data_IF_911228918150
#
_entry.id   IF_911228918150
#
_cell.length_a   1.000
_cell.length_b   1.000
_cell.length_c   1.000
_cell.angle_alpha   90.00
_cell.angle_beta   90.00
_cell.angle_gamma   90.00
#
_symmetry.space_group_name_H-M   'P 1'
#
loop_
_entity.id
_entity.type
_entity.pdbx_description
1 polymer ?
#
# COMPACT_ATOMS: atom_id res chain seq x y z
N UNK A 1 11.15 20.06 -32.41
CA UNK A 1 11.71 18.14 -33.00
C UNK A 1 10.52 17.76 -31.19
N UNK A 2 9.55 17.95 -32.04
CA UNK A 2 8.42 17.60 -30.61
C UNK A 2 8.63 16.53 -29.74
N UNK A 3 8.82 15.35 -30.11
CA UNK A 3 9.20 14.62 -28.83
C UNK A 3 10.32 13.90 -28.18
N UNK A 4 11.42 14.63 -28.41
CA UNK A 4 12.95 15.28 -27.57
C UNK A 4 12.79 16.40 -26.30
N UNK A 5 11.35 17.50 -27.09
CA UNK A 5 11.23 18.10 -25.81
C UNK A 5 10.28 18.09 -24.71
N UNK A 6 9.47 16.60 -25.51
CA UNK A 6 8.31 16.10 -24.51
C UNK A 6 9.04 14.77 -23.29
N UNK A 7 9.82 14.43 -24.15
CA UNK A 7 10.89 13.04 -22.86
C UNK A 7 11.60 14.16 -22.36
N UNK A 8 11.98 15.46 -22.66
CA UNK A 8 13.02 16.35 -21.36
C UNK A 8 12.19 16.52 -20.30
N UNK A 9 10.87 17.47 -20.68
CA UNK A 9 10.38 17.72 -20.00
C UNK A 9 9.36 16.98 -19.50
N UNK A 10 9.07 15.48 -19.14
CA UNK A 10 8.81 14.56 -18.52
C UNK A 10 9.62 14.29 -17.23
N UNK A 11 11.00 14.17 -18.29
CA UNK A 11 12.26 13.77 -16.87
C UNK A 11 12.46 15.14 -16.07
N UNK A 12 12.30 16.10 -16.06
CA UNK A 12 12.11 17.26 -14.93
C UNK A 12 10.67 17.02 -14.31
N UNK A 13 10.25 16.46 -14.65
CA UNK A 13 9.18 15.70 -13.17
C UNK A 13 9.36 14.92 -12.22
N UNK A 14 10.70 13.69 -12.44
CA UNK A 14 10.73 12.80 -12.02
C UNK A 14 12.15 12.95 -11.57
N UNK A 15 12.54 12.61 -9.93
CA UNK A 15 14.25 12.48 -9.72
C UNK A 15 14.97 11.57 -10.30
N UNK A 16 15.17 11.47 -11.71
CA UNK A 16 15.83 11.13 -12.48
C UNK A 16 17.20 11.31 -12.72
N UNK A 17 18.23 10.83 -12.64
CA UNK A 17 19.66 11.10 -13.28
C UNK A 17 20.25 11.50 -14.34
N UNK A 18 20.71 12.88 -14.46
CA UNK A 18 20.97 13.29 -15.55
C UNK A 18 21.77 12.57 -16.47
N UNK A 19 22.52 11.40 -16.05
CA UNK A 19 23.87 10.55 -16.12
C UNK A 19 23.17 9.26 -16.68
N UNK A 20 23.09 9.66 -18.35
CA UNK A 20 23.09 8.87 -19.23
C UNK A 20 22.21 9.10 -20.62
N UNK A 21 22.14 8.21 -21.46
CA UNK A 21 21.33 8.53 -22.65
C UNK A 21 20.03 8.90 -22.31
N UNK A 22 18.68 9.21 -23.25
CA UNK A 22 17.65 9.27 -23.16
C UNK A 22 16.61 7.74 -22.79
N UNK A 23 17.24 6.90 -23.18
CA UNK A 23 16.57 5.68 -23.16
C UNK A 23 16.89 5.11 -21.73
N UNK A 24 17.99 5.58 -20.95
CA UNK A 24 18.57 5.10 -19.76
C UNK A 24 17.53 6.16 -18.92
N UNK A 25 17.33 7.49 -18.78
CA UNK A 25 16.38 8.42 -18.37
C UNK A 25 14.71 7.99 -18.72
N UNK A 26 14.18 7.32 -19.66
CA UNK A 26 12.73 6.68 -19.74
C UNK A 26 13.10 5.41 -18.64
N UNK A 27 13.62 4.49 -18.89
CA UNK A 27 13.91 3.59 -18.16
C UNK A 27 13.88 3.64 -16.43
N UNK A 28 14.41 4.89 -16.14
CA UNK A 28 14.23 5.61 -14.79
C UNK A 28 12.87 6.06 -14.15
N UNK A 29 12.20 6.59 -15.32
CA UNK A 29 10.99 7.03 -15.44
C UNK A 29 9.99 6.15 -14.96
N UNK A 30 10.91 4.91 -15.60
CA UNK A 30 9.16 3.75 -15.90
C UNK A 30 9.40 3.07 -14.88
N UNK A 31 10.54 2.85 -14.02
CA UNK A 31 10.85 2.62 -12.32
C UNK A 31 10.30 3.31 -11.76
N UNK A 32 10.35 4.66 -11.70
CA UNK A 32 9.84 5.71 -10.52
C UNK A 32 8.75 5.22 -11.04
N UNK A 33 7.59 5.42 -11.89
CA UNK A 33 6.28 5.33 -12.25
C UNK A 33 5.67 3.86 -11.19
N UNK A 34 6.40 2.49 -11.46
CA UNK A 34 6.04 1.38 -10.85
C UNK A 34 5.98 1.52 -9.37
N UNK A 35 7.13 2.10 -9.36
CA UNK A 35 7.77 2.37 -7.55
C UNK A 35 6.57 3.23 -6.82
N UNK A 36 6.28 4.33 -8.01
CA UNK A 36 4.44 4.80 -7.20
C UNK A 36 3.44 4.40 -6.92
N UNK A 37 3.14 3.73 -8.26
CA UNK A 37 1.96 2.60 -8.11
C UNK A 37 1.81 1.94 -6.96
N UNK A 38 3.17 0.94 -6.46
CA UNK A 38 3.29 0.00 -5.90
C UNK A 38 3.21 0.86 -4.61
N UNK A 39 3.61 1.79 -4.21
CA UNK A 39 3.43 2.65 -2.69
C UNK A 39 1.84 2.78 -2.46
N UNK A 40 1.43 2.90 -3.34
CA UNK A 40 -0.04 3.35 -3.37
C UNK A 40 -1.24 2.16 -3.44
N UNK A 41 -0.82 1.20 -4.04
CA UNK A 41 -1.09 -0.29 -3.52
C UNK A 41 -1.20 -0.91 -2.15
N UNK A 42 0.02 -0.24 -1.85
CA UNK A 42 0.20 -0.86 -0.26
C UNK A 42 -0.16 0.00 0.42
N UNK A 43 -0.27 1.36 0.47
CA UNK A 43 -1.26 1.98 1.28
C UNK A 43 -2.35 2.23 1.27
N UNK A 44 -3.29 1.81 -0.05
CA UNK A 44 -4.84 0.99 -0.23
C UNK A 44 -5.03 -0.30 0.38
N UNK A 45 -3.81 -0.89 0.81
CA UNK A 45 -4.21 -2.54 1.11
C UNK A 45 -4.02 -2.26 2.90
N UNK A 46 -3.21 -1.61 3.32
CA UNK A 46 -3.12 -0.95 4.70
C UNK A 46 -3.98 -0.72 5.68
N UNK A 47 -5.11 -2.02 5.87
CA UNK A 47 -6.65 -1.91 6.67
C UNK A 47 -6.89 -1.37 7.79
N UNK A 48 -5.69 -0.57 8.59
CA UNK A 48 -5.94 -0.49 9.71
C UNK A 48 -4.98 0.93 9.52
N UNK A 49 -4.79 1.65 8.95
CA UNK A 49 -4.14 3.05 9.08
C UNK A 49 -3.02 2.92 8.76
N UNK A 50 -2.08 3.34 7.94
CA UNK A 50 -0.75 4.15 8.11
C UNK A 50 0.89 3.13 8.42
N UNK A 51 0.88 1.77 8.63
CA UNK A 51 2.00 1.29 8.83
C UNK A 51 2.10 0.39 7.89
N UNK A 52 3.35 0.66 7.58
CA UNK A 52 3.97 -0.14 5.98
C UNK A 52 4.30 -1.69 6.70
N UNK A 53 3.16 -2.40 5.65
CA UNK A 53 3.21 -4.10 6.11
C UNK A 53 4.32 -4.49 5.90
N UNK A 54 5.18 -4.95 6.67
CA UNK A 54 7.09 -5.65 6.63
C UNK A 54 6.76 -6.94 5.54
N UNK A 55 6.09 -6.91 4.53
CA UNK A 55 5.78 -8.32 3.70
C UNK A 55 6.79 -8.48 3.25
N UNK A 56 7.60 -9.59 2.83
CA UNK A 56 9.02 -9.87 2.40
C UNK A 56 8.44 -9.77 0.81
N UNK A 57 8.95 -8.77 -0.16
CA UNK A 57 8.90 -8.66 -1.34
C UNK A 57 10.02 -9.65 -2.24
N UNK A 58 9.64 -10.48 -2.76
CA UNK A 58 10.85 -11.03 -4.22
C UNK A 58 10.93 -10.44 -5.14
N UNK A 59 11.95 -9.53 -5.18
CA UNK A 59 12.24 -9.69 -6.54
C UNK A 59 12.39 -10.60 -7.43
N UNK A 60 11.74 -10.59 -9.21
CA UNK A 60 11.54 -12.31 -9.84
C UNK A 60 12.60 -11.07 -10.51
N UNK A 61 13.90 -11.55 -10.63
CA UNK A 61 15.01 -10.96 -11.59
C UNK A 61 14.27 -11.15 -12.84
N UNK A 62 14.02 -10.34 -13.87
CA UNK A 62 14.20 -10.44 -15.37
C UNK A 62 12.26 -10.46 -15.49
N UNK A 63 11.69 -10.02 -14.56
CA UNK A 63 10.04 -9.29 -14.94
C UNK A 63 9.96 -8.34 -14.64
N UNK A 64 10.95 -7.39 -14.50
CA UNK A 64 10.73 -5.76 -14.25
C UNK A 64 9.23 -5.49 -13.04
N UNK A 65 8.87 -6.32 -12.51
CA UNK A 65 7.95 -6.17 -11.59
C UNK A 65 7.73 -6.83 -9.82
N UNK A 66 7.43 -6.39 -9.18
CA UNK A 66 7.64 -6.56 -7.71
C UNK A 66 6.32 -7.48 -7.74
N UNK A 67 5.89 -8.10 -7.48
CA UNK A 67 5.20 -9.73 -6.75
C UNK A 67 4.66 -9.44 -5.70
N UNK A 68 3.56 -9.10 -4.99
CA UNK A 68 3.62 -9.58 -3.73
C UNK A 68 3.04 -11.10 -3.42
N UNK A 69 3.83 -11.24 -2.72
CA UNK A 69 3.09 -12.95 -2.51
C UNK A 69 1.78 -12.84 -1.29
N UNK A 70 0.20 -12.98 -2.49
CA UNK A 70 -1.19 -12.46 -1.59
C UNK A 70 -1.26 -13.68 -1.09
N UNK A 71 -0.27 -15.00 -1.14
CA UNK A 71 -0.63 -16.25 -0.90
C UNK A 71 -0.29 -16.54 0.92
N UNK A 72 0.37 -15.63 1.07
CA UNK A 72 1.07 -15.12 2.77
C UNK A 72 0.46 -13.98 3.60
N UNK A 73 -0.22 -13.41 2.93
CA UNK A 73 -1.13 -12.34 3.79
C UNK A 73 -2.81 -12.71 4.03
N UNK A 74 -2.26 -13.37 5.77
CA UNK A 74 -3.81 -13.57 6.16
C UNK A 74 -5.04 -12.30 6.55
N UNK A 75 -6.12 -12.75 6.10
CA UNK A 75 -7.39 -12.14 6.55
C UNK A 75 -7.65 -11.33 7.75
N UNK A 76 -6.98 -10.09 7.73
CA UNK A 76 -7.46 -9.78 8.88
C UNK A 76 -8.58 -9.57 9.85
N UNK A 77 -9.51 -10.07 9.30
CA UNK A 77 -10.67 -10.57 9.91
C UNK A 77 -10.49 -11.93 10.79
N UNK A 78 -9.30 -12.30 10.53
CA UNK A 78 -8.66 -14.16 10.91
C UNK A 78 -7.38 -13.68 11.68
N UNK A 79 -6.56 -12.24 11.71
CA UNK A 79 -5.74 -11.96 12.42
C UNK A 79 -6.14 -11.71 13.24
N UNK A 80 -7.79 -10.36 13.64
CA UNK A 80 -7.97 -9.97 14.87
C UNK A 80 -8.47 -10.58 15.43
N UNK A 81 -9.57 -11.65 14.60
CA UNK A 81 -9.76 -12.85 15.58
C UNK A 81 -9.33 -13.84 16.70
N UNK A 82 -8.24 -14.07 16.12
CA UNK A 82 -6.94 -14.33 16.90
C UNK A 82 -6.16 -13.79 17.87
N UNK A 83 -6.15 -11.96 17.46
CA UNK A 83 -5.66 -11.72 18.73
C UNK A 83 -6.74 -11.38 19.78
N UNK A 84 -8.10 -11.07 19.53
CA UNK A 84 -9.14 -10.77 20.27
C UNK A 84 -9.41 -12.44 21.32
N UNK A 85 -8.86 -13.46 20.57
CA UNK A 85 -9.05 -14.51 21.31
C UNK A 85 -7.77 -14.64 22.56
N UNK A 86 -6.48 -14.62 22.11
CA UNK A 86 -5.39 -14.47 22.94
C UNK A 86 -5.28 -13.11 23.43
N UNK A 87 -5.88 -11.70 23.29
CA UNK A 87 -5.28 -10.67 24.01
C UNK A 87 -6.60 -9.36 23.78
N UNK A 88 -7.63 -9.75 24.45
CA UNK A 88 -8.47 -8.77 23.72
C UNK A 88 -8.34 -7.49 24.30
N UNK A 89 -7.44 -7.31 25.29
CA UNK A 89 -6.95 -6.02 25.82
C UNK A 89 -5.90 -4.86 24.73
N UNK A 90 -5.35 -6.01 24.25
CA UNK A 90 -4.41 -5.71 22.94
C UNK A 90 -5.02 -5.25 21.48
N UNK A 91 -6.28 -6.65 20.77
CA UNK A 91 -6.76 -5.94 20.19
C UNK A 91 -7.88 -4.63 20.38
N UNK A 92 -8.40 -4.00 21.43
CA UNK A 92 -9.19 -2.81 21.92
C UNK A 92 -8.38 -1.78 21.44
N UNK A 93 -7.09 -2.25 22.11
CA UNK A 93 -6.17 -1.06 21.95
C UNK A 93 -5.50 -0.28 20.68
N UNK A 94 -5.63 -1.26 19.60
CA UNK A 94 -4.96 -1.36 18.27
C UNK A 94 -5.99 -0.91 17.56
N UNK A 95 -7.13 -1.38 17.63
CA UNK A 95 -8.31 -0.60 17.01
C UNK A 95 -8.59 0.86 17.67
N UNK A 96 -8.28 1.32 18.94
CA UNK A 96 -8.76 2.58 19.64
C UNK A 96 -7.51 3.66 18.92
N UNK A 97 -6.50 2.89 18.52
CA UNK A 97 -5.33 3.27 18.21
C UNK A 97 -5.67 4.13 17.02
N UNK A 98 -6.31 3.66 16.48
CA UNK A 98 -6.65 3.41 14.65
C UNK A 98 -8.05 4.38 14.84
N UNK A 99 -9.07 4.66 15.60
CA UNK A 99 -10.35 5.15 16.18
C UNK A 99 -11.10 4.72 15.65
N UNK A 100 -11.14 2.94 15.59
CA UNK A 100 -12.14 2.13 15.74
C UNK A 100 -12.68 1.72 16.80
N UNK A 101 -13.85 0.41 17.01
CA UNK A 101 -13.87 -0.10 18.29
C UNK A 101 -14.85 -1.05 18.15
N UNK A 102 -14.73 -2.43 18.29
CA UNK A 102 -15.63 -3.13 18.53
C UNK A 102 -16.85 -3.17 18.94
N UNK A 103 -18.27 -3.26 18.00
CA UNK A 103 -19.84 -3.14 18.95
C UNK A 103 -20.25 -4.40 18.65
N UNK A 104 -21.26 -4.92 19.46
CA UNK A 104 -22.05 -5.81 19.45
C UNK A 104 -22.90 -5.84 18.67
N UNK A 105 -23.60 -6.13 17.47
CA UNK A 105 -24.19 -6.38 16.51
C UNK A 105 -25.68 -5.85 16.63
N UNK A 106 -26.32 -6.22 17.97
CA UNK A 106 -27.48 -5.35 18.76
C UNK A 106 -27.42 -4.48 19.15
N UNK A 107 -26.13 -3.80 19.23
CA UNK A 107 -26.36 -1.92 19.18
C UNK A 107 -26.27 -1.53 18.15
N UNK A 108 -25.79 -1.85 17.23
CA UNK A 108 -25.86 -1.51 15.73
C UNK A 108 -26.74 -0.96 15.43
N UNK A 109 -28.14 -1.92 15.43
CA UNK A 109 -29.66 -1.39 14.96
C UNK A 109 -30.12 -0.52 15.65
N UNK A 110 -30.02 0.08 16.58
CA UNK A 110 -29.98 1.46 16.99
C UNK A 110 -29.59 2.78 16.24
N UNK A 111 -28.27 2.53 15.29
CA UNK A 111 -27.63 3.35 14.74
C UNK A 111 -28.17 3.90 13.64
N UNK A 112 -29.26 3.23 13.11
CA UNK A 112 -29.64 3.52 11.69
C UNK A 112 -31.19 4.55 12.02
N UNK A 113 -31.13 4.97 12.95
CA UNK A 113 -32.60 5.71 13.10
C UNK A 113 -32.11 7.40 13.88
N UNK A 114 -30.65 7.56 13.21
CA UNK A 114 -31.14 9.17 13.03
C UNK A 114 -30.10 9.93 11.48
N UNK A 115 -31.97 9.58 10.83
CA UNK A 115 -31.45 11.07 10.03
C UNK A 115 -33.19 11.34 9.94
#
# INVERSE_FOLDING_TARGET
>A
MKISERIDALGELFPCSKQGGKTSQMDEIIDHIKYLQFQMKDLSRSRLGGEPTSIPFVFLEGCGHYSLDEQQIEPLEDTMGKLLEVNPSMATQLLESKGLFVMPMALAEGLHHHE
#
